data_IF_983099791038
#
_entry.id   IF_983099791038
#
_cell.length_a   1.000
_cell.length_b   1.000
_cell.length_c   1.000
_cell.angle_alpha   90.00
_cell.angle_beta   90.00
_cell.angle_gamma   90.00
#
_symmetry.space_group_name_H-M   'P 1'
#
loop_
_entity.id
_entity.type
_entity.pdbx_description
1 polymer ?
#
# COMPACT_ATOMS: atom_id res chain seq x y z
N UNK A 1 -30.00 71.40 19.91
CA UNK A 1 -31.40 71.41 19.57
C UNK A 1 -32.60 70.09 20.39
N UNK A 2 -32.81 69.78 21.53
CA UNK A 2 -34.02 69.39 22.06
C UNK A 2 -34.86 68.56 21.29
N UNK A 3 -35.65 67.35 21.47
CA UNK A 3 -36.56 67.03 22.78
C UNK A 3 -36.84 65.39 22.74
N UNK A 4 -36.62 65.29 24.25
CA UNK A 4 -38.18 65.13 25.17
C UNK A 4 -38.58 63.86 24.67
N UNK A 5 -38.92 62.62 25.48
CA UNK A 5 -39.77 62.01 26.04
C UNK A 5 -41.05 61.32 25.39
N UNK A 6 -41.21 60.14 25.60
CA UNK A 6 -42.49 60.16 26.54
C UNK A 6 -42.59 58.16 27.60
N UNK A 7 -42.80 57.79 28.14
CA UNK A 7 -42.96 57.08 28.91
C UNK A 7 -44.45 55.95 28.02
N UNK A 8 -44.68 54.78 28.33
CA UNK A 8 -45.87 53.99 28.99
C UNK A 8 -45.19 52.66 29.35
N UNK A 9 -45.83 52.36 30.43
CA UNK A 9 -45.87 51.37 31.38
C UNK A 9 -46.78 50.27 30.77
N UNK A 10 -47.07 48.98 30.46
CA UNK A 10 -47.73 48.32 31.36
C UNK A 10 -47.23 47.09 30.90
N UNK A 11 -47.20 46.67 32.51
CA UNK A 11 -47.11 45.31 33.40
C UNK A 11 -48.71 44.27 32.64
N UNK A 12 -48.10 43.09 32.35
CA UNK A 12 -49.41 41.92 32.29
C UNK A 12 -48.67 40.57 32.31
N UNK A 13 -49.00 40.53 33.73
CA UNK A 13 -48.67 38.64 34.26
C UNK A 13 -49.36 37.93 33.48
N UNK A 14 -48.49 37.09 33.13
CA UNK A 14 -48.65 35.62 32.39
C UNK A 14 -47.56 34.91 32.98
N UNK A 15 -48.30 33.66 33.16
CA UNK A 15 -48.00 32.71 34.38
C UNK A 15 -46.56 31.51 34.11
N UNK A 16 -45.60 31.43 35.02
CA UNK A 16 -44.84 30.38 34.73
C UNK A 16 -45.35 28.93 33.96
N UNK A 17 -44.58 28.51 32.92
CA UNK A 17 -44.65 27.08 32.85
C UNK A 17 -43.12 26.71 32.79
N UNK A 18 -42.63 26.46 33.54
CA UNK A 18 -41.14 25.49 34.15
C UNK A 18 -41.27 24.42 33.33
N UNK A 19 -41.05 24.80 31.86
CA UNK A 19 -40.44 23.22 31.22
C UNK A 19 -39.02 22.97 31.37
N UNK A 20 -38.88 22.21 32.64
CA UNK A 20 -37.82 21.12 33.16
C UNK A 20 -37.18 20.82 31.78
N UNK A 21 -36.74 21.44 30.94
CA UNK A 21 -35.93 20.54 29.79
C UNK A 21 -34.84 19.93 30.32
N UNK A 22 -34.63 18.84 31.27
CA UNK A 22 -33.97 17.92 30.76
C UNK A 22 -33.00 17.73 29.52
N UNK A 23 -31.96 18.50 29.47
CA UNK A 23 -31.00 18.55 28.70
C UNK A 23 -30.14 16.82 29.20
N UNK A 24 -30.57 16.12 28.76
CA UNK A 24 -29.48 15.25 28.52
C UNK A 24 -28.11 14.85 27.70
N UNK A 25 -27.39 15.56 28.55
CA UNK A 25 -26.10 15.66 28.20
C UNK A 25 -25.79 14.12 27.96
N UNK A 26 -25.56 14.12 26.03
CA UNK A 26 -25.48 12.75 25.37
C UNK A 26 -23.46 12.79 25.77
N UNK A 27 -23.22 12.24 26.72
CA UNK A 27 -21.94 12.22 26.87
C UNK A 27 -21.29 11.80 25.50
N UNK A 28 -20.36 12.68 25.53
CA UNK A 28 -19.64 12.22 24.27
C UNK A 28 -18.65 10.73 24.25
N UNK A 29 -18.60 9.93 23.44
CA UNK A 29 -18.51 8.89 23.48
C UNK A 29 -17.00 9.02 23.97
N UNK A 30 -15.99 8.41 24.43
CA UNK A 30 -14.91 8.37 25.23
C UNK A 30 -14.07 8.10 23.90
N UNK A 31 -12.54 9.12 23.86
CA UNK A 31 -12.28 9.20 22.94
C UNK A 31 -11.81 7.57 22.49
N UNK A 32 -11.13 7.65 21.31
CA UNK A 32 -10.87 6.33 20.62
C UNK A 32 -9.85 6.30 21.67
N UNK A 33 -8.94 5.03 21.83
CA UNK A 33 -7.62 4.82 22.37
C UNK A 33 -6.76 5.36 21.28
N UNK A 34 -6.00 6.08 21.42
CA UNK A 34 -4.81 6.81 20.36
C UNK A 34 -3.73 5.54 20.29
N UNK A 35 -3.19 5.71 18.53
CA UNK A 35 -2.00 4.26 18.27
C UNK A 35 -1.03 4.75 18.60
N UNK A 36 -0.10 4.22 19.66
CA UNK A 36 1.35 4.65 19.61
C UNK A 36 2.34 4.03 18.61
N UNK A 37 1.73 3.61 17.38
CA UNK A 37 2.57 3.46 16.44
C UNK A 37 2.35 4.38 15.55
N UNK A 38 1.46 5.18 15.39
CA UNK A 38 1.11 5.87 14.28
C UNK A 38 2.39 7.17 13.94
N UNK A 39 2.13 7.75 15.63
CA UNK A 39 3.30 8.59 15.94
C UNK A 39 4.97 8.28 15.27
N UNK A 40 5.06 7.19 15.76
CA UNK A 40 6.27 6.60 15.01
C UNK A 40 6.49 6.62 13.76
N UNK A 41 5.45 6.22 12.78
CA UNK A 41 5.29 6.28 11.80
C UNK A 41 5.15 7.42 10.98
N UNK A 42 5.32 8.36 11.36
CA UNK A 42 4.83 9.61 10.58
C UNK A 42 5.75 10.64 11.29
N UNK A 43 6.75 10.19 12.03
CA UNK A 43 7.98 10.83 12.17
C UNK A 43 9.38 10.36 11.31
N UNK A 44 9.18 8.87 10.85
CA UNK A 44 10.27 7.97 10.23
C UNK A 44 9.79 8.71 9.15
N UNK A 45 8.45 8.68 8.46
CA UNK A 45 8.34 9.22 7.31
C UNK A 45 8.80 10.81 6.71
N UNK A 46 8.73 11.44 7.69
CA UNK A 46 9.52 12.85 7.71
C UNK A 46 10.71 12.92 7.90
N UNK A 47 11.71 11.68 8.71
CA UNK A 47 13.21 11.72 8.50
C UNK A 47 13.72 10.48 7.16
N UNK A 48 12.89 10.28 6.20
CA UNK A 48 12.54 9.46 5.43
C UNK A 48 13.30 8.13 5.83
N UNK A 49 13.10 7.61 6.61
CA UNK A 49 13.54 6.31 7.38
C UNK A 49 12.35 5.07 7.20
N UNK A 50 12.60 3.86 6.84
CA UNK A 50 11.82 2.86 7.05
C UNK A 50 11.67 2.60 8.34
N UNK A 51 10.30 2.44 8.83
CA UNK A 51 9.99 1.54 9.94
C UNK A 51 9.62 -0.20 9.81
N UNK A 52 9.99 -0.72 10.57
CA UNK A 52 10.14 -2.20 10.75
C UNK A 52 8.85 -2.44 12.36
N UNK A 53 7.63 -2.42 12.05
CA UNK A 53 6.37 -2.64 12.96
C UNK A 53 6.48 -4.55 13.58
N UNK A 54 6.52 -4.80 14.68
CA UNK A 54 6.60 -5.67 15.36
C UNK A 54 5.20 -5.95 15.93
N UNK A 55 4.77 -6.66 15.27
CA UNK A 55 3.43 -7.33 15.74
C UNK A 55 3.05 -8.49 16.92
N UNK A 56 2.82 -8.19 17.83
CA UNK A 56 2.87 -9.30 18.84
C UNK A 56 1.62 -9.72 19.63
N UNK A 57 0.97 -10.89 19.82
CA UNK A 57 -0.31 -11.41 20.54
C UNK A 57 0.55 -11.61 22.11
N UNK A 58 0.52 -10.92 22.92
CA UNK A 58 1.33 -10.91 24.27
C UNK A 58 2.47 -11.27 24.46
N UNK A 59 3.49 -12.09 25.51
CA UNK A 59 4.90 -11.97 25.49
C UNK A 59 5.12 -13.48 25.61
N UNK A 60 6.00 -13.90 24.30
CA UNK A 60 6.26 -14.94 24.11
C UNK A 60 7.60 -15.00 23.50
N UNK A 61 8.44 -16.41 23.55
CA UNK A 61 9.91 -16.29 23.14
C UNK A 61 10.31 -16.38 22.02
N UNK A 62 9.10 -16.42 20.84
CA UNK A 62 9.12 -16.33 19.51
C UNK A 62 9.40 -14.55 19.16
N UNK A 63 8.31 -13.66 20.35
CA UNK A 63 7.66 -12.46 19.84
C UNK A 63 9.61 -11.75 20.77
N UNK A 64 9.85 -12.00 21.45
CA UNK A 64 11.28 -11.99 22.53
C UNK A 64 12.52 -12.13 21.36
N UNK A 65 12.61 -12.92 20.64
CA UNK A 65 13.54 -13.06 19.88
C UNK A 65 13.75 -12.34 18.46
N UNK A 66 12.47 -12.17 17.84
CA UNK A 66 12.12 -11.38 16.59
C UNK A 66 12.32 -9.95 16.96
N UNK A 67 11.81 -9.48 17.89
CA UNK A 67 11.85 -7.95 18.60
C UNK A 67 13.46 -7.40 18.28
N UNK A 68 14.52 -8.61 19.33
CA UNK A 68 15.81 -8.58 19.55
C UNK A 68 16.50 -8.61 17.86
N UNK A 69 16.06 -9.55 17.20
CA UNK A 69 16.66 -9.49 15.28
C UNK A 69 16.44 -8.11 15.07
N UNK A 70 15.40 -7.58 14.98
CA UNK A 70 15.17 -6.35 14.68
C UNK A 70 15.12 -5.42 14.78
N UNK A 71 15.87 -4.99 16.30
CA UNK A 71 16.39 -3.81 16.98
C UNK A 71 18.10 -3.83 16.79
N UNK A 72 18.47 -5.60 16.65
CA UNK A 72 19.88 -5.51 16.22
C UNK A 72 20.42 -4.55 14.98
N UNK A 73 18.90 -6.03 13.72
CA UNK A 73 19.18 -5.00 12.58
C UNK A 73 18.38 -4.02 12.12
N UNK A 74 18.18 -2.86 12.80
CA UNK A 74 17.89 -1.71 12.90
C UNK A 74 19.01 -1.00 13.27
N UNK A 75 19.93 -1.14 14.17
CA UNK A 75 21.00 -0.41 14.46
C UNK A 75 22.01 -0.46 13.77
N UNK A 76 22.36 -1.66 12.96
CA UNK A 76 23.08 -1.75 11.78
C UNK A 76 23.09 -1.21 10.84
N UNK A 77 21.67 -0.28 10.33
CA UNK A 77 21.53 0.24 9.23
C UNK A 77 21.52 2.01 9.44
N UNK A 78 22.29 1.94 10.25
CA UNK A 78 22.98 3.84 10.24
C UNK A 78 21.95 4.71 10.21
N UNK A 79 20.81 4.55 11.10
CA UNK A 79 19.93 5.91 10.85
C UNK A 79 18.46 5.70 9.56
N UNK A 80 19.17 4.35 8.58
CA UNK A 80 17.61 4.25 7.56
C UNK A 80 16.67 3.47 7.97
N UNK A 81 16.44 3.10 8.98
CA UNK A 81 15.70 2.38 9.62
C UNK A 81 14.94 2.68 10.82
N UNK A 82 14.02 2.32 11.53
CA UNK A 82 13.46 2.46 12.60
C UNK A 82 12.72 1.36 13.10
N UNK A 83 12.26 1.07 14.55
CA UNK A 83 11.43 -0.32 14.61
C UNK A 83 10.49 0.61 15.54
N UNK A 84 9.39 0.46 15.31
CA UNK A 84 8.37 0.00 16.91
C UNK A 84 7.59 -1.44 17.04
N UNK A 85 7.00 -1.56 18.27
CA UNK A 85 5.79 -2.58 18.74
C UNK A 85 4.62 -2.25 18.80
N UNK A 86 3.67 -3.37 18.17
CA UNK A 86 2.07 -2.65 18.51
C UNK A 86 1.53 -4.35 19.05
N UNK A 87 0.89 -4.13 19.95
CA UNK A 87 0.39 -5.41 20.39
C UNK A 87 -1.25 -5.23 19.31
N UNK A 88 -1.40 -6.17 18.52
CA UNK A 88 -2.58 -6.78 18.18
C UNK A 88 -3.50 -6.95 18.61
N UNK A 89 -3.72 -7.19 19.85
CA UNK A 89 -4.77 -7.10 20.50
C UNK A 89 -5.20 -5.73 21.11
N UNK A 90 -4.34 -4.46 21.20
CA UNK A 90 -4.70 -3.55 21.42
C UNK A 90 -5.84 -2.48 21.21
N UNK A 91 -6.65 -2.23 21.42
CA UNK A 91 -8.22 -1.47 20.61
C UNK A 91 -7.15 0.49 20.25
N UNK A 92 -6.12 0.58 20.97
CA UNK A 92 -5.70 1.76 20.15
C UNK A 92 -5.06 1.18 18.56
N UNK A 93 -4.40 0.26 18.05
CA UNK A 93 -3.97 -0.61 16.98
C UNK A 93 -5.04 -1.49 15.88
N UNK A 94 -5.79 -1.50 16.50
CA UNK A 94 -7.34 -1.78 15.54
C UNK A 94 -6.82 -1.68 14.37
N UNK A 95 -6.84 -0.31 14.28
CA UNK A 95 -6.93 0.49 12.49
C UNK A 95 -5.63 0.04 11.75
N UNK A 96 -4.36 -0.09 12.68
CA UNK A 96 -3.23 -0.62 11.61
C UNK A 96 -3.47 -2.11 11.51
N UNK A 97 -3.73 -3.06 12.61
CA UNK A 97 -4.60 -4.12 12.45
C UNK A 97 -4.76 -4.52 10.97
N UNK A 98 -5.87 -4.05 10.57
CA UNK A 98 -6.95 -3.98 9.64
C UNK A 98 -6.49 -3.83 8.52
N UNK A 99 -5.61 -2.52 8.72
CA UNK A 99 -4.76 -1.42 7.20
C UNK A 99 -3.37 -2.76 6.73
N UNK A 100 -2.86 -3.15 7.95
CA UNK A 100 -1.85 -4.46 7.33
C UNK A 100 -2.57 -5.32 7.00
N UNK A 101 -3.72 -5.88 7.54
CA UNK A 101 -4.28 -7.44 7.54
C UNK A 101 -3.84 -8.38 8.27
N UNK A 102 -3.42 -7.68 9.75
CA UNK A 102 -2.30 -8.81 10.47
C UNK A 102 -3.46 -9.52 11.03
N UNK A 103 -4.47 -9.19 11.14
CA UNK A 103 -5.24 -9.95 12.63
C UNK A 103 -5.42 -11.19 12.36
N UNK A 104 -5.23 -11.87 11.32
CA UNK A 104 -5.09 -13.45 11.04
C UNK A 104 -3.80 -13.62 10.56
N UNK A 105 -3.01 -13.11 10.92
CA UNK A 105 -1.70 -13.24 10.43
C UNK A 105 -1.05 -14.17 11.54
N UNK A 106 -0.16 -14.83 11.50
CA UNK A 106 0.51 -16.06 12.68
C UNK A 106 1.30 -15.00 12.91
N UNK A 107 1.75 -14.58 14.22
CA UNK A 107 2.26 -14.20 15.06
C UNK A 107 3.65 -14.76 16.08
N UNK A 108 4.79 -14.03 16.04
CA UNK A 108 4.37 -12.69 15.51
C UNK A 108 5.05 -12.58 14.42
N UNK A 109 4.53 -10.87 13.89
CA UNK A 109 4.83 -10.80 12.40
C UNK A 109 5.65 -9.23 12.40
N UNK A 110 6.29 -9.07 11.36
CA UNK A 110 6.89 -7.78 11.61
C UNK A 110 7.19 -6.89 9.76
N UNK A 111 6.10 -6.36 9.76
CA UNK A 111 5.65 -5.26 8.70
C UNK A 111 6.76 -4.68 8.62
N UNK A 112 7.25 -4.39 7.25
CA UNK A 112 8.53 -3.56 6.83
C UNK A 112 7.65 -2.26 6.20
N UNK A 113 7.66 -1.18 6.50
CA UNK A 113 7.12 -0.09 5.84
C UNK A 113 8.01 1.11 5.83
N UNK A 114 8.01 1.39 4.30
CA UNK A 114 8.99 3.14 3.30
C UNK A 114 8.20 3.96 3.93
N UNK A 115 9.56 4.83 4.09
CA UNK A 115 8.73 6.52 4.33
C UNK A 115 7.77 6.98 3.54
N UNK A 116 7.18 6.60 2.61
CA UNK A 116 6.08 6.63 1.68
C UNK A 116 4.74 5.82 2.04
N UNK A 117 5.14 5.53 3.18
CA UNK A 117 3.96 4.27 3.44
C UNK A 117 3.52 3.16 2.81
N UNK A 118 4.62 3.08 1.90
CA UNK A 118 4.14 1.34 1.37
C UNK A 118 4.82 0.26 1.95
N UNK A 119 3.92 -0.68 1.81
CA UNK A 119 4.39 -2.34 2.95
C UNK A 119 5.72 -2.34 1.48
N UNK A 120 6.93 -2.77 2.67
CA UNK A 120 8.02 -3.61 1.21
C UNK A 120 8.67 -4.72 1.67
N UNK A 121 7.70 -5.36 3.19
CA UNK A 121 7.88 -6.55 3.37
C UNK A 121 6.97 -7.11 4.36
N UNK A 122 6.89 -8.49 4.30
CA UNK A 122 5.89 -8.82 5.55
C UNK A 122 6.36 -10.14 6.19
N UNK A 123 6.64 -10.44 7.28
CA UNK A 123 7.53 -11.55 8.10
C UNK A 123 6.64 -12.29 9.14
N UNK A 124 6.57 -13.53 8.66
CA UNK A 124 5.75 -13.91 9.94
C UNK A 124 6.66 -15.11 10.37
N UNK A 125 6.65 -14.82 12.18
CA UNK A 125 7.53 -15.84 12.89
C UNK A 125 8.56 -15.39 13.35
N UNK A 126 9.25 -15.50 12.22
CA UNK A 126 10.91 -14.87 12.00
C UNK A 126 11.21 -13.98 11.39
N UNK A 127 12.66 -13.29 10.98
CA UNK A 127 12.79 -12.23 10.61
C UNK A 127 14.61 -12.42 10.32
N UNK A 128 15.37 -12.42 9.37
CA UNK A 128 16.49 -12.22 9.21
C UNK A 128 17.12 -10.57 8.83
N UNK A 129 18.61 -10.78 9.30
CA UNK A 129 19.13 -9.58 8.83
C UNK A 129 19.35 -9.06 7.09
N UNK A 130 19.17 -10.38 6.51
CA UNK A 130 18.83 -10.56 4.77
C UNK A 130 17.92 -9.79 4.41
N UNK A 131 16.68 -10.58 5.08
CA UNK A 131 15.32 -10.08 4.88
C UNK A 131 14.90 -8.62 4.67
N UNK A 132 15.62 -7.85 5.89
CA UNK A 132 15.42 -6.65 6.53
C UNK A 132 16.28 -5.67 5.46
N UNK A 133 17.64 -5.99 5.23
CA UNK A 133 18.24 -5.33 4.07
C UNK A 133 17.39 -5.29 2.82
N UNK A 134 17.23 -6.65 2.53
CA UNK A 134 15.89 -6.93 1.27
C UNK A 134 14.74 -5.55 1.34
N UNK A 135 14.41 -5.43 2.52
CA UNK A 135 12.93 -4.46 2.22
C UNK A 135 13.31 -3.20 2.49
N UNK A 136 14.25 -2.69 2.67
CA UNK A 136 14.88 -1.07 2.52
C UNK A 136 15.05 -1.42 0.57
N UNK A 137 14.06 -0.59 0.38
CA UNK A 137 14.05 -0.80 -1.49
C UNK A 137 14.91 0.32 -2.04
N UNK A 138 14.69 0.77 -3.28
CA UNK A 138 14.91 1.85 -3.84
C UNK A 138 13.95 3.06 -4.10
N UNK A 139 14.71 4.07 -4.47
CA UNK A 139 12.85 5.12 -4.09
C UNK A 139 12.00 4.80 -5.33
N UNK A 140 13.13 4.68 -6.28
CA UNK A 140 11.64 4.50 -7.73
C UNK A 140 10.93 3.37 -7.19
N UNK A 141 11.24 1.96 -7.03
CA UNK A 141 10.70 0.51 -6.04
C UNK A 141 9.37 1.06 -5.10
N UNK A 142 9.92 1.82 -4.32
CA UNK A 142 9.08 2.60 -3.19
C UNK A 142 7.62 3.09 -3.86
N UNK A 143 8.10 3.87 -4.73
CA UNK A 143 7.01 4.80 -5.70
C UNK A 143 6.07 3.77 -6.00
N UNK A 144 6.60 2.98 -7.10
CA UNK A 144 5.97 1.74 -7.79
C UNK A 144 5.03 0.91 -6.74
N UNK A 145 5.68 0.29 -5.61
CA UNK A 145 5.23 -0.38 -4.29
C UNK A 145 3.69 0.20 -3.76
N UNK A 146 4.04 1.48 -3.94
CA UNK A 146 3.19 2.01 -3.09
C UNK A 146 1.64 2.34 -4.31
N UNK A 147 1.36 2.86 -5.17
CA UNK A 147 1.01 2.75 -5.99
C UNK A 147 0.53 1.22 -6.39
N UNK A 148 0.95 0.45 -6.83
CA UNK A 148 0.45 -1.23 -6.94
C UNK A 148 -0.62 -1.56 -5.78
N UNK A 149 0.00 -1.24 -4.73
CA UNK A 149 -0.95 -1.58 -3.22
C UNK A 149 -2.57 -0.88 -3.26
N UNK A 150 -2.37 0.36 -3.88
CA UNK A 150 -3.16 1.51 -4.07
C UNK A 150 -4.35 1.13 -5.78
N UNK A 151 -3.71 -0.26 -5.89
CA UNK A 151 -4.33 -0.80 -7.46
C UNK A 151 -3.98 0.14 -8.54
N UNK A 152 -3.45 0.46 -8.57
CA UNK A 152 -2.58 1.49 -9.77
C UNK A 152 -1.87 0.82 -10.58
N UNK A 153 -2.14 1.07 -11.87
CA UNK A 153 -0.61 0.50 -12.84
C UNK A 153 0.04 0.95 -12.88
N UNK A 154 1.89 0.97 -13.01
CA UNK A 154 2.66 1.25 -12.99
C UNK A 154 3.38 1.73 -14.52
N UNK A 155 3.58 2.98 -14.80
CA UNK A 155 4.32 3.00 -16.02
C UNK A 155 5.74 3.60 -15.37
N UNK A 156 6.81 3.02 -15.58
CA UNK A 156 8.12 3.15 -14.96
C UNK A 156 8.87 3.63 -16.10
N UNK A 157 8.98 4.72 -16.15
CA UNK A 157 9.48 5.40 -17.15
C UNK A 157 11.09 5.66 -17.18
N UNK A 158 11.59 5.94 -17.94
CA UNK A 158 13.33 5.88 -17.90
C UNK A 158 14.15 6.72 -18.70
N UNK A 159 15.03 7.17 -17.90
CA UNK A 159 15.58 8.31 -18.53
C UNK A 159 17.01 8.16 -17.93
N UNK A 160 18.20 8.59 -19.18
CA UNK A 160 19.44 8.71 -18.62
C UNK A 160 20.34 9.68 -18.19
N UNK A 161 19.55 10.64 -18.26
CA UNK A 161 19.39 12.09 -17.91
C UNK A 161 18.72 12.60 -16.70
N UNK A 162 19.54 12.66 -15.55
CA UNK A 162 18.78 13.31 -14.20
C UNK A 162 17.79 14.60 -14.59
N UNK A 163 18.95 15.61 -15.29
CA UNK A 163 18.41 16.60 -15.46
C UNK A 163 16.61 16.72 -16.01
N UNK A 164 16.37 15.93 -16.84
CA UNK A 164 15.32 15.99 -17.77
C UNK A 164 14.40 14.64 -17.14
N UNK A 165 13.15 15.49 -16.93
CA UNK A 165 12.06 14.45 -16.91
C UNK A 165 11.74 13.27 -17.82
N UNK A 166 11.91 12.21 -17.24
CA UNK A 166 12.06 10.80 -18.19
C UNK A 166 10.74 11.23 -19.52
N UNK A 167 11.36 10.89 -20.74
CA UNK A 167 10.74 10.96 -22.11
C UNK A 167 9.61 9.80 -22.21
N UNK A 168 8.10 10.33 -22.27
CA UNK A 168 7.20 8.90 -22.15
C UNK A 168 6.96 9.11 -23.22
N UNK A 169 6.75 7.44 -23.80
CA UNK A 169 6.29 7.31 -24.97
C UNK A 169 5.03 7.52 -25.11
N UNK A 170 4.71 7.74 -26.69
CA UNK A 170 3.21 8.62 -27.06
C UNK A 170 1.97 7.94 -26.52
N UNK A 171 2.45 6.53 -26.80
CA UNK A 171 1.07 5.44 -26.44
C UNK A 171 0.94 5.52 -24.63
N UNK A 172 1.65 5.39 -24.35
CA UNK A 172 1.96 5.74 -23.01
C UNK A 172 1.14 7.18 -22.52
N UNK A 173 1.80 8.36 -23.35
CA UNK A 173 0.72 9.67 -22.85
C UNK A 173 -0.74 9.73 -23.02
N UNK A 174 -1.03 8.75 -24.17
CA UNK A 174 -2.47 8.54 -25.03
C UNK A 174 -3.31 8.00 -23.84
N UNK A 175 -2.54 6.62 -23.54
CA UNK A 175 -3.31 6.16 -21.99
C UNK A 175 -3.79 7.19 -20.98
N UNK A 176 -2.97 7.52 -20.58
CA UNK A 176 -3.05 8.17 -19.37
C UNK A 176 -4.28 9.48 -19.63
N UNK A 177 -4.14 9.79 -20.68
CA UNK A 177 -5.38 10.81 -21.17
C UNK A 177 -6.54 9.83 -21.47
N UNK A 178 -6.91 8.79 -21.27
CA UNK A 178 -7.79 7.55 -21.66
C UNK A 178 -8.67 8.10 -20.36
N UNK A 179 -10.32 7.95 -20.57
CA UNK A 179 -10.97 8.19 -19.82
C UNK A 179 -10.92 6.92 -18.94
N UNK A 180 -11.03 6.05 -19.38
CA UNK A 180 -10.97 4.33 -19.15
C UNK A 180 -9.22 4.05 -17.76
N UNK A 181 -8.64 4.43 -18.27
CA UNK A 181 -7.18 4.43 -17.61
C UNK A 181 -6.71 5.86 -16.71
N UNK A 182 -7.35 6.61 -16.89
CA UNK A 182 -6.21 8.13 -16.45
C UNK A 182 -6.23 7.73 -14.68
N UNK A 183 -7.57 7.47 -13.78
CA UNK A 183 -7.11 7.63 -12.70
C UNK A 183 -6.78 6.05 -12.02
N UNK A 184 -6.47 5.10 -12.74
CA UNK A 184 -5.88 4.29 -12.53
C UNK A 184 -4.12 4.25 -12.70
N UNK A 185 -3.78 5.23 -13.67
CA UNK A 185 -2.14 5.01 -14.14
C UNK A 185 -1.75 6.26 -13.89
N UNK A 186 -0.12 5.52 -13.14
CA UNK A 186 0.63 6.12 -12.31
C UNK A 186 2.31 6.19 -13.33
N UNK A 187 2.89 7.51 -13.20
CA UNK A 187 3.93 7.51 -14.23
C UNK A 187 4.95 7.51 -12.89
N UNK A 188 5.99 6.99 -13.27
CA UNK A 188 7.23 7.15 -12.14
C UNK A 188 8.25 7.10 -13.19
N UNK A 189 8.79 8.13 -13.03
CA UNK A 189 10.23 8.30 -13.79
C UNK A 189 11.55 7.37 -12.67
N UNK A 190 12.64 6.69 -13.60
CA UNK A 190 13.60 6.46 -13.06
C UNK A 190 14.90 6.45 -13.79
N UNK A 191 15.91 6.91 -13.28
CA UNK A 191 17.42 6.90 -13.95
C UNK A 191 17.90 5.70 -13.66
N UNK A 192 18.42 5.48 -15.41
CA UNK A 192 18.68 4.01 -15.52
C UNK A 192 19.93 3.36 -15.02
N UNK A 193 20.65 4.49 -15.49
CA UNK A 193 22.25 4.19 -14.40
C UNK A 193 22.62 4.59 -12.98
N UNK A 194 21.57 4.62 -12.32
CA UNK A 194 21.17 4.77 -10.77
C UNK A 194 21.80 3.27 -10.83
N UNK A 195 22.88 3.47 -9.67
CA UNK A 195 23.20 2.33 -8.81
C UNK A 195 22.55 1.91 -7.90
N UNK A 196 22.13 2.42 -7.23
CA UNK A 196 21.31 2.69 -6.69
C UNK A 196 19.45 1.59 -7.36
N UNK A 197 18.80 1.76 -8.06
CA UNK A 197 18.02 1.07 -8.65
C UNK A 197 18.73 0.26 -9.38
N UNK A 198 20.10 -0.50 -9.40
CA UNK A 198 20.29 -1.98 -10.02
C UNK A 198 19.30 -3.07 -9.57
N UNK A 199 19.51 -3.49 -8.61
CA UNK A 199 18.53 -4.44 -8.17
C UNK A 199 17.09 -4.00 -8.80
N UNK A 200 16.12 -2.89 -8.65
CA UNK A 200 15.13 -2.81 -9.39
C UNK A 200 15.09 -3.27 -11.28
N UNK A 201 16.14 -2.51 -11.99
CA UNK A 201 16.33 -2.96 -12.98
C UNK A 201 16.68 -4.47 -13.28
N UNK A 202 17.05 -4.86 -13.01
CA UNK A 202 17.29 -6.46 -12.66
C UNK A 202 15.91 -7.20 -13.06
N UNK A 203 14.96 -7.06 -11.58
CA UNK A 203 13.71 -7.27 -11.38
C UNK A 203 12.71 -7.12 -12.54
N UNK A 204 12.78 -6.13 -13.32
CA UNK A 204 12.38 -5.61 -14.55
C UNK A 204 13.00 -6.01 -15.45
N UNK A 205 13.45 -7.10 -15.86
CA UNK A 205 14.10 -7.60 -16.72
C UNK A 205 14.53 -6.71 -17.78
N UNK A 206 15.02 -5.81 -17.34
CA UNK A 206 15.44 -4.64 -18.35
C UNK A 206 16.95 -4.59 -19.09
N UNK A 207 16.82 -4.90 -20.35
CA UNK A 207 18.15 -4.59 -20.84
C UNK A 207 18.48 -3.07 -21.51
N UNK A 208 19.25 -2.68 -20.20
CA UNK A 208 19.42 -1.14 -20.36
C UNK A 208 20.30 -0.55 -21.65
N UNK A 209 20.71 -1.38 -22.65
CA UNK A 209 21.77 -1.08 -23.50
C UNK A 209 20.27 -0.90 -24.91
N UNK A 210 19.19 -1.37 -24.66
CA UNK A 210 18.47 -1.30 -25.34
C UNK A 210 17.13 -0.15 -25.41
N UNK A 211 17.87 1.12 -24.34
CA UNK A 211 16.90 2.34 -23.88
C UNK A 211 17.45 3.31 -24.44
N UNK A 212 17.30 3.66 -25.41
CA UNK A 212 17.72 4.74 -26.61
C UNK A 212 17.10 5.88 -26.80
N UNK A 213 15.63 6.11 -26.23
CA UNK A 213 15.10 7.30 -26.26
C UNK A 213 13.63 6.87 -25.30
N UNK A 214 12.20 7.09 -25.55
CA UNK A 214 11.25 6.69 -24.28
C UNK A 214 11.13 5.73 -24.39
N UNK A 215 11.06 5.17 -23.12
CA UNK A 215 11.13 3.69 -23.11
C UNK A 215 10.31 3.66 -21.68
N UNK A 216 9.51 2.66 -21.55
CA UNK A 216 8.72 2.36 -20.13
C UNK A 216 8.19 1.22 -19.77
N UNK A 217 8.54 1.16 -18.49
CA UNK A 217 7.72 -0.50 -17.95
C UNK A 217 7.16 -0.43 -17.69
N UNK A 218 5.88 -1.54 -18.12
CA UNK A 218 4.40 -1.31 -17.25
C UNK A 218 4.54 -2.81 -16.33
N UNK A 219 3.98 -2.33 -15.18
CA UNK A 219 3.76 -3.10 -13.92
C UNK A 219 2.37 -3.35 -13.39
N UNK A 220 1.70 -4.09 -13.79
CA UNK A 220 0.62 -3.99 -12.72
C UNK A 220 0.09 -4.84 -11.62
N UNK A 221 -0.87 -4.05 -10.43
CA UNK A 221 -1.07 -5.12 -9.29
C UNK A 221 -1.47 -6.45 -9.91
N UNK A 222 -0.81 -6.93 -8.59
CA UNK A 222 0.15 -6.99 -7.30
C UNK A 222 1.86 -7.28 -7.68
N UNK A 223 2.00 -6.42 -8.82
CA UNK A 223 3.25 -6.39 -9.13
C UNK A 223 3.77 -7.26 -10.13
N UNK A 224 3.21 -7.80 -11.36
CA UNK A 224 3.22 -8.35 -12.56
C UNK A 224 3.72 -7.47 -13.13
N UNK A 225 4.85 -7.83 -14.03
CA UNK A 225 5.38 -7.18 -15.11
C UNK A 225 4.54 -7.42 -16.50
N UNK A 226 4.27 -6.70 -16.75
CA UNK A 226 3.51 -6.88 -18.24
C UNK A 226 4.08 -6.65 -19.35
N UNK A 227 4.77 -5.69 -19.07
CA UNK A 227 5.57 -5.86 -20.79
C UNK A 227 6.80 -4.64 -20.79
N UNK A 228 7.68 -3.98 -21.90
CA UNK A 228 8.19 -2.97 -22.51
C UNK A 228 7.92 -2.16 -23.86
N UNK A 229 7.83 -0.85 -23.48
CA UNK A 229 7.28 0.25 -24.45
C UNK A 229 7.85 1.09 -24.98
N UNK A 230 8.11 1.09 -25.80
CA UNK A 230 9.28 2.11 -26.78
C UNK A 230 8.80 2.99 -27.45
N UNK A 231 9.06 4.19 -28.15
CA UNK A 231 8.54 5.52 -28.90
C UNK A 231 7.56 4.87 -29.85
N UNK A 232 7.83 3.57 -30.42
CA UNK A 232 6.89 2.85 -31.47
C UNK A 232 5.51 2.61 -30.76
N UNK A 233 5.53 1.74 -29.23
CA UNK A 233 4.28 1.33 -28.77
C UNK A 233 3.06 1.95 -29.15
N UNK A 234 2.04 1.82 -29.62
CA UNK A 234 0.71 2.40 -29.71
C UNK A 234 -0.03 2.53 -28.12
N UNK A 235 -0.72 3.17 -28.06
CA UNK A 235 -1.71 3.07 -26.95
C UNK A 235 -2.95 1.62 -27.00
N UNK A 236 -3.11 1.76 -28.27
CA UNK A 236 -3.93 0.07 -28.95
C UNK A 236 -3.36 -0.55 -28.40
N UNK A 237 -2.33 -1.65 -28.60
CA UNK A 237 -1.22 -1.95 -27.80
C UNK A 237 -1.01 -2.43 -26.48
N UNK A 238 -1.05 -1.40 -25.89
CA UNK A 238 -0.28 -1.19 -24.69
C UNK A 238 -1.74 -1.30 -23.47
N UNK A 239 -2.99 -0.92 -24.43
CA UNK A 239 -4.36 -1.21 -24.01
C UNK A 239 -4.39 -2.71 -24.11
N UNK A 240 -4.43 -3.50 -24.96
CA UNK A 240 -4.10 -4.97 -25.73
C UNK A 240 -3.16 -5.87 -24.60
N UNK A 241 -2.25 -5.11 -24.02
CA UNK A 241 -1.48 -5.72 -23.00
C UNK A 241 -2.19 -5.78 -21.70
N UNK A 242 -2.72 -4.62 -21.07
CA UNK A 242 -3.26 -4.44 -19.73
C UNK A 242 -4.19 -5.81 -19.93
N UNK A 243 -5.12 -5.90 -20.64
CA UNK A 243 -6.71 -6.59 -20.78
C UNK A 243 -6.01 -7.94 -20.71
N UNK A 244 -5.12 -8.11 -21.78
CA UNK A 244 -4.02 -9.70 -21.82
C UNK A 244 -3.74 -10.06 -20.33
N UNK A 245 -3.16 -9.12 -19.63
CA UNK A 245 -3.63 -9.65 -18.33
C UNK A 245 -4.01 -9.40 -17.10
N UNK A 246 -5.38 -9.22 -17.62
CA UNK A 246 -6.32 -9.18 -16.78
C UNK A 246 -6.73 -8.02 -15.98
N UNK A 247 -6.16 -6.67 -16.35
CA UNK A 247 -5.77 -5.50 -15.64
C UNK A 247 -6.58 -4.27 -16.40
N UNK A 248 -8.11 -4.59 -17.08
CA UNK A 248 -8.41 -3.65 -18.07
C UNK A 248 -9.20 -3.12 -16.99
N UNK A 249 -10.51 -3.65 -16.44
CA UNK A 249 -11.48 -3.08 -15.41
C UNK A 249 -12.38 -4.35 -15.20
N UNK A 250 -12.54 -3.54 -13.51
CA UNK A 250 -13.46 -4.36 -12.48
C UNK A 250 -14.77 -4.77 -13.27
N UNK A 251 -15.37 -4.01 -14.22
CA UNK A 251 -16.87 -4.04 -15.20
C UNK A 251 -16.91 -5.83 -15.77
N UNK A 252 -17.74 -6.12 -14.97
CA UNK A 252 -18.45 -7.54 -15.57
C UNK A 252 -18.72 -7.35 -16.74
N UNK A 253 -19.28 -6.66 -17.53
CA UNK A 253 -19.59 -6.72 -18.85
C UNK A 253 -18.39 -6.03 -19.62
N UNK A 254 -17.41 -6.31 -19.16
CA UNK A 254 -15.98 -5.57 -20.25
C UNK A 254 -15.82 -5.78 -21.50
N UNK A 255 -16.72 -5.72 -22.81
CA UNK A 255 -16.21 -6.30 -24.19
C UNK A 255 -15.19 -6.79 -23.89
N UNK A 256 -13.57 -6.57 -23.56
CA UNK A 256 -12.73 -7.29 -23.75
C UNK A 256 -11.92 -8.01 -23.41
N UNK A 257 -13.22 -9.21 -23.39
CA UNK A 257 -12.59 -10.64 -22.74
C UNK A 257 -11.97 -10.72 -21.82
N UNK A 258 -12.55 -11.21 -20.18
CA UNK A 258 -11.28 -11.50 -19.10
C UNK A 258 -11.41 -12.52 -19.27
N UNK A 259 -10.16 -13.35 -19.96
CA UNK A 259 -9.55 -14.80 -19.62
C UNK A 259 -9.85 -14.86 -18.16
N UNK A 260 -10.90 -15.65 -17.74
CA UNK A 260 -10.85 -16.13 -16.67
C UNK A 260 -9.88 -17.06 -16.62
N UNK A 261 -9.05 -16.56 -15.00
CA UNK A 261 -8.25 -17.42 -14.90
C UNK A 261 -8.78 -18.61 -14.42
N UNK A 262 -8.27 -19.71 -15.41
CA UNK A 262 -8.12 -21.62 -15.36
C UNK A 262 -7.94 -21.54 -13.11
N UNK A 263 -8.53 -22.03 -12.62
CA UNK A 263 -8.20 -22.32 -11.60
C UNK A 263 -7.40 -23.36 -11.70
N UNK A 264 -6.34 -23.58 -11.27
CA UNK A 264 -4.91 -24.91 -11.61
C UNK A 264 -6.43 -26.26 -11.39
N UNK A 265 -5.81 -26.84 -11.80
CA UNK A 265 -6.75 -28.19 -12.03
C UNK A 265 -6.10 -28.39 -9.96
N UNK A 266 -7.48 -29.17 -9.77
CA UNK A 266 -7.52 -29.64 -8.45
C UNK A 266 -6.68 -30.84 -8.27
N UNK A 267 -5.81 -31.19 -7.40
CA UNK A 267 -5.14 -31.81 -6.99
C UNK A 267 -5.23 -33.21 -7.26
N UNK A 268 -5.11 -34.29 -8.20
CA UNK A 268 -5.96 -35.56 -8.35
C UNK A 268 -5.84 -36.03 -6.92
N UNK A 269 -6.68 -36.39 -6.01
CA UNK A 269 -6.18 -37.54 -5.56
C UNK A 269 -5.79 -38.48 -5.21
N UNK A 270 -4.91 -39.42 -4.22
CA UNK A 270 -4.46 -40.74 -4.74
C UNK A 270 -5.71 -41.65 -4.93
N UNK A 271 -5.87 -41.98 -5.86
CA UNK A 271 -7.17 -43.18 -6.33
C UNK A 271 -6.73 -44.51 -5.21
N UNK A 272 -7.48 -44.87 -4.69
CA UNK A 272 -7.87 -45.81 -3.46
C UNK A 272 -7.73 -47.44 -4.12
N UNK A 273 -6.42 -48.01 -4.13
CA UNK A 273 -6.48 -49.33 -4.33
C UNK A 273 -7.28 -50.13 -3.86
N UNK A 274 -8.02 -50.44 -4.27
CA UNK A 274 -9.43 -51.10 -4.06
C UNK A 274 -8.49 -52.67 -3.34
N UNK A 275 -7.43 -52.92 -2.67
CA UNK A 275 -7.54 -54.48 -2.48
C UNK A 275 -8.44 -55.61 -2.10
N UNK A 276 -8.61 -56.40 -2.99
CA UNK A 276 -9.63 -57.52 -2.71
C UNK A 276 -8.79 -58.51 -2.05
N UNK A 277 -9.54 -58.88 -0.89
CA UNK A 277 -8.36 -60.23 -0.21
C UNK A 277 -9.51 -61.03 -0.54
N UNK A 278 -9.21 -61.99 -1.26
CA UNK A 278 -9.66 -63.59 -1.68
C UNK A 278 -9.58 -64.18 -0.44
N UNK A 279 -10.54 -64.64 -0.25
CA UNK A 279 -10.96 -66.31 0.62
C UNK A 279 -10.78 -67.37 0.15
N UNK A 280 -9.66 -67.93 0.31
CA UNK A 280 -10.08 -69.09 0.88
C UNK A 280 -9.27 -69.62 1.72
#
# INVERSE_FOLDING_TARGET
MKTVALLAVLALLTGGVSECVAQAQRLAPPPLPQSKVQPVLDAAAKAGQFTYIVFTKGDSEASRSMLKTVKEGVASRGGKATFTTADANSAGEQTLVEKFGVGRAPMPLTVAVAPNGAVTGVFAKAITDEQMAVAIVPPTMMRCMKSLQEQKIVFVCLTRDPSLKADVPAGVRMLQLDPDFKERVVLVSMLVDDPAESRFTQQMKLDTAKVKGPYAVLIAPPGVLIGHFDAKSTQTEIAAAIHKAGQCCDDPNCKHGHATPKSPPAPKGPSAQRTTTGRN
#
